data_IF_397090746114
#
_entry.id   IF_397090746114
#
_cell.length_a   1.000
_cell.length_b   1.000
_cell.length_c   1.000
_cell.angle_alpha   90.00
_cell.angle_beta   90.00
_cell.angle_gamma   90.00
#
_symmetry.space_group_name_H-M   'P 1'
#
loop_
_entity.id
_entity.type
_entity.pdbx_description
1 polymer ?
#
# COMPACT_ATOMS: atom_id res chain seq x y z
N UNK A 1 -8.83 30.14 12.25
CA UNK A 1 -9.73 29.10 12.08
C UNK A 1 -9.39 28.24 11.63
N UNK A 2 -9.41 26.63 12.06
CA UNK A 2 -8.50 25.24 11.91
C UNK A 2 -9.19 25.21 9.98
N UNK A 3 -8.48 25.49 8.89
CA UNK A 3 -8.93 24.82 7.64
C UNK A 3 -8.80 22.89 7.98
N UNK A 4 -9.72 22.77 8.45
CA UNK A 4 -9.91 21.07 8.52
C UNK A 4 -9.98 20.80 7.01
N UNK A 5 -8.44 20.07 6.33
CA UNK A 5 -7.88 19.80 4.97
C UNK A 5 -9.00 18.69 4.57
N UNK A 6 -9.89 19.45 3.49
CA UNK A 6 -10.55 18.52 3.06
C UNK A 6 -9.89 16.99 2.57
N UNK A 7 -10.34 15.87 2.92
CA UNK A 7 -10.79 14.78 2.61
C UNK A 7 -8.70 14.28 2.44
N UNK A 8 -8.48 13.19 2.07
CA UNK A 8 -6.89 12.72 1.53
C UNK A 8 -7.52 11.72 0.29
N UNK A 9 -6.69 12.09 -0.68
CA UNK A 9 -6.74 11.23 -2.18
C UNK A 9 -5.44 10.11 -1.42
N UNK A 10 -5.03 8.91 -1.76
CA UNK A 10 -4.35 7.95 -1.60
C UNK A 10 -3.98 7.17 -2.89
N UNK A 11 -2.89 6.75 -3.44
CA UNK A 11 -2.79 6.05 -4.30
C UNK A 11 -1.48 5.59 -4.63
N UNK A 12 -0.95 4.38 -5.16
CA UNK A 12 0.15 3.34 -5.61
C UNK A 12 0.51 3.67 -7.59
N UNK A 13 0.73 5.15 -7.92
CA UNK A 13 1.18 5.01 -9.34
C UNK A 13 1.22 3.70 -10.04
N UNK A 14 0.25 3.57 -11.24
CA UNK A 14 0.63 2.58 -11.96
C UNK A 14 0.05 1.48 -11.60
N UNK A 15 -0.30 1.62 -10.54
CA UNK A 15 -1.05 0.35 -9.76
C UNK A 15 -2.46 0.44 -9.23
N UNK A 16 -2.78 1.50 -8.94
CA UNK A 16 -3.99 1.86 -8.19
C UNK A 16 -4.86 2.72 -8.90
N UNK A 17 -5.94 2.96 -8.92
CA UNK A 17 -6.95 4.38 -9.01
C UNK A 17 -6.89 5.26 -7.38
N UNK A 18 -6.50 6.73 -7.90
CA UNK A 18 -6.53 7.11 -7.07
C UNK A 18 -7.81 7.50 -6.17
N UNK A 19 -7.62 6.92 -4.78
CA UNK A 19 -9.07 7.39 -3.94
C UNK A 19 -8.82 8.10 -2.55
N UNK A 20 -10.01 8.77 -2.55
CA UNK A 20 -10.15 9.86 -1.39
C UNK A 20 -10.91 9.39 0.48
N UNK A 21 -10.29 9.94 0.90
CA UNK A 21 -10.65 9.63 2.19
C UNK A 21 -10.96 11.04 3.31
N UNK A 22 -11.81 10.56 4.12
CA UNK A 22 -12.76 11.26 5.08
C UNK A 22 -11.33 11.57 5.77
N UNK A 23 -10.92 11.18 6.24
CA UNK A 23 -9.96 10.79 7.48
C UNK A 23 -8.76 10.26 7.03
N UNK A 24 -7.51 10.60 7.57
CA UNK A 24 -5.93 10.23 6.95
C UNK A 24 -6.07 8.66 7.46
N UNK A 25 -6.16 7.75 8.76
CA UNK A 25 -5.83 7.08 9.46
C UNK A 25 -6.79 5.82 8.84
N UNK A 26 -7.88 5.83 7.59
CA UNK A 26 -8.49 5.07 6.86
C UNK A 26 -7.96 5.02 5.67
N UNK A 27 -7.52 6.20 5.07
CA UNK A 27 -6.48 6.62 3.77
C UNK A 27 -5.27 5.42 3.79
N UNK A 28 -4.67 5.68 5.18
CA UNK A 28 -3.40 4.79 5.12
C UNK A 28 -3.26 3.72 5.33
N UNK A 29 -4.61 3.27 6.04
CA UNK A 29 -5.11 2.22 6.50
C UNK A 29 -5.11 0.97 5.25
N UNK A 30 -5.90 1.68 4.20
CA UNK A 30 -6.39 1.55 2.91
C UNK A 30 -5.09 0.90 1.92
N UNK A 31 -4.23 2.29 1.89
CA UNK A 31 -2.43 1.74 1.05
C UNK A 31 -2.00 0.88 2.14
N UNK A 32 -1.72 0.38 2.73
CA UNK A 32 -0.74 -0.46 3.66
C UNK A 32 -1.56 -1.97 3.74
N UNK A 33 -2.58 -1.94 3.64
CA UNK A 33 -3.80 -3.18 2.81
C UNK A 33 -3.48 -3.66 1.60
N UNK A 34 -3.36 -2.51 0.61
CA UNK A 34 -3.06 -2.93 -0.59
C UNK A 34 -1.46 -3.20 -0.98
N UNK A 35 -0.62 -2.10 -0.08
CA UNK A 35 1.09 -2.55 -0.17
C UNK A 35 1.72 -3.97 0.25
N UNK A 36 1.21 -4.81 1.24
CA UNK A 36 0.91 -5.82 1.93
C UNK A 36 0.91 -7.04 0.73
N UNK A 37 -0.05 -6.84 -0.20
CA UNK A 37 -0.16 -7.91 -1.13
C UNK A 37 0.61 -7.54 -2.50
N UNK A 38 1.38 -6.95 -2.59
CA UNK A 38 1.79 -6.82 -3.33
C UNK A 38 3.16 -7.63 -2.99
N UNK A 39 4.13 -8.18 -3.99
CA UNK A 39 5.20 -9.20 -3.66
C UNK A 39 6.42 -8.45 -3.40
N UNK A 40 6.71 -7.43 -2.61
CA UNK A 40 7.51 -6.38 -2.03
C UNK A 40 8.96 -7.50 -1.62
N UNK A 41 10.17 -7.21 -1.70
CA UNK A 41 11.27 -7.72 -1.13
C UNK A 41 10.91 -7.55 0.48
N UNK A 42 12.01 -8.28 0.96
CA UNK A 42 11.62 -8.23 3.20
C UNK A 42 12.55 -6.92 3.17
N UNK A 43 13.49 -6.56 2.96
CA UNK A 43 13.96 -5.06 3.08
C UNK A 43 12.65 -3.67 3.00
N UNK A 44 11.89 -4.28 1.98
CA UNK A 44 10.84 -2.57 1.38
C UNK A 44 9.74 -3.06 2.66
N UNK A 45 9.15 -4.30 2.63
CA UNK A 45 7.96 -4.97 3.49
C UNK A 45 8.29 -4.21 4.82
N UNK A 46 9.40 -4.46 5.22
CA UNK A 46 9.63 -4.12 6.79
C UNK A 46 9.62 -2.67 7.15
N UNK A 47 10.19 -2.02 6.19
CA UNK A 47 10.62 -0.42 6.07
C UNK A 47 9.36 0.10 5.81
N UNK A 48 8.25 -0.43 5.20
CA UNK A 48 6.76 0.07 5.05
C UNK A 48 6.07 -0.29 6.17
N UNK A 49 6.30 -1.50 6.92
CA UNK A 49 5.70 -2.11 8.20
C UNK A 49 6.25 -0.86 9.33
N UNK A 50 7.05 -0.66 9.38
CA UNK A 50 7.01 0.57 10.82
C UNK A 50 6.94 1.93 10.23
N UNK A 51 6.60 2.28 8.93
CA UNK A 51 6.34 3.57 8.14
C UNK A 51 4.30 3.85 8.28
N UNK A 52 4.04 2.71 7.85
CA UNK A 52 2.64 2.43 8.51
C UNK A 52 2.22 1.96 9.49
N UNK A 53 2.81 1.53 10.66
CA UNK A 53 2.98 0.97 11.49
C UNK A 53 2.33 2.29 13.07
N UNK A 54 2.61 1.91 14.22
CA UNK A 54 2.19 2.99 15.09
C UNK A 54 2.64 4.53 14.92
N UNK A 55 1.62 5.70 14.86
CA UNK A 55 2.12 7.18 14.66
C UNK A 55 2.05 7.50 13.44
N UNK A 56 1.67 6.46 12.38
CA UNK A 56 2.01 7.08 10.77
C UNK A 56 0.92 8.38 10.53
N UNK A 57 0.01 8.23 10.87
CA UNK A 57 -0.97 8.76 10.91
C UNK A 57 -0.34 10.51 11.38
N UNK A 58 0.60 10.68 12.47
CA UNK A 58 1.12 11.93 12.67
C UNK A 58 2.10 12.01 11.93
N UNK A 59 3.23 11.39 11.68
CA UNK A 59 4.04 11.38 10.62
C UNK A 59 3.36 12.10 9.34
N UNK A 60 2.52 11.13 8.98
CA UNK A 60 2.55 11.63 7.80
C UNK A 60 1.79 12.70 7.65
N UNK A 61 1.42 13.63 8.62
CA UNK A 61 0.21 15.45 8.65
C UNK A 61 1.67 15.92 9.37
N UNK A 62 2.89 15.45 9.84
CA UNK A 62 4.39 16.54 9.13
C UNK A 62 4.35 16.67 8.07
N UNK A 63 4.70 15.56 6.94
CA UNK A 63 5.41 15.40 5.49
C UNK A 63 3.90 16.71 4.97
N UNK A 64 2.79 16.37 5.26
CA UNK A 64 1.97 17.11 4.64
C UNK A 64 1.72 18.19 4.88
N UNK A 65 2.12 18.59 6.15
CA UNK A 65 2.54 20.12 6.44
C UNK A 65 3.49 20.92 6.00
N UNK A 66 4.43 19.66 5.66
CA UNK A 66 6.05 20.60 5.40
C UNK A 66 5.82 20.62 3.89
N UNK A 67 5.41 19.72 3.21
CA UNK A 67 5.76 19.72 1.69
C UNK A 67 5.12 19.25 0.94
N UNK A 68 3.25 19.38 1.32
CA UNK A 68 1.73 19.63 0.88
C UNK A 68 1.80 17.98 0.49
N UNK A 69 2.24 17.31 0.40
CA UNK A 69 2.22 15.91 -0.20
C UNK A 69 3.07 14.88 0.72
N UNK A 70 2.70 13.84 0.85
CA UNK A 70 3.67 12.60 1.09
C UNK A 70 3.73 12.22 0.00
N UNK A 71 5.40 11.46 -0.69
CA UNK A 71 5.73 10.56 -1.51
C UNK A 71 6.18 9.58 -0.81
N UNK A 72 6.38 8.29 -0.94
CA UNK A 72 7.21 7.09 -0.56
C UNK A 72 7.65 6.58 -2.07
N UNK A 73 8.95 5.82 -2.57
CA UNK A 73 9.39 5.13 -3.56
C UNK A 73 9.61 3.24 -3.17
N UNK A 74 9.28 2.79 -3.97
CA UNK A 74 9.85 1.46 -3.99
C UNK A 74 9.87 0.23 -4.95
N UNK A 75 10.59 -0.42 -5.49
CA UNK A 75 10.97 -0.96 -6.09
C UNK A 75 10.22 -2.66 -6.38
N UNK A 76 9.27 -2.58 -7.57
CA UNK A 76 8.13 -3.80 -7.85
C UNK A 76 8.63 -4.30 -9.21
N UNK A 77 8.26 -5.21 -9.51
CA UNK A 77 8.89 -5.81 -10.70
C UNK A 77 10.15 -4.90 -11.53
N UNK A 78 11.07 -4.78 -10.91
CA UNK A 78 12.42 -4.21 -11.87
C UNK A 78 12.21 -2.64 -12.04
N UNK A 79 10.89 -2.10 -11.41
CA UNK A 79 10.67 -0.41 -11.28
C UNK A 79 10.02 -0.05 -10.17
N UNK A 80 10.61 1.16 -10.09
CA UNK A 80 10.69 2.30 -9.20
C UNK A 80 8.69 2.86 -9.31
N UNK A 81 8.35 2.49 -7.91
CA UNK A 81 6.72 2.70 -8.12
C UNK A 81 6.64 3.62 -6.66
N UNK A 82 5.29 4.69 -6.87
CA UNK A 82 5.40 5.70 -5.89
C UNK A 82 4.24 5.57 -4.80
N UNK A 83 4.12 5.75 -4.17
CA UNK A 83 2.69 5.91 -3.05
C UNK A 83 2.79 7.28 -2.87
N UNK A 84 1.35 7.79 -2.77
CA UNK A 84 1.27 9.18 -3.16
C UNK A 84 0.47 9.52 -1.41
N UNK A 85 0.34 10.95 -1.02
CA UNK A 85 -0.79 11.12 0.03
C UNK A 85 -0.48 12.82 -0.44
N UNK A 86 -1.76 13.16 -0.64
CA UNK A 86 -2.33 14.49 -1.25
C UNK A 86 -3.57 14.60 -0.13
N UNK A 87 -4.26 16.42 0.49
CA UNK A 87 -4.98 16.45 0.85
C UNK A 87 -5.95 16.73 -0.42
N UNK A 88 -7.28 16.62 -0.16
CA UNK A 88 -8.49 17.02 -1.50
C UNK A 88 -9.73 17.48 -1.21
N UNK A 89 -10.20 18.33 -2.14
CA UNK A 89 -11.49 19.10 -1.81
C UNK A 89 -12.67 18.01 -2.45
N UNK A 90 -12.07 17.25 -3.80
CA UNK A 90 -12.74 16.58 -4.08
C UNK A 90 -12.99 15.47 -4.21
N UNK A 91 -13.91 14.73 -4.66
CA UNK A 91 -14.53 13.40 -5.40
C UNK A 91 -15.02 12.81 -4.48
N UNK A 92 -15.78 11.41 -4.73
CA UNK A 92 -16.09 10.22 -4.24
C UNK A 92 -15.44 9.62 -2.91
N UNK A 93 -16.04 10.18 -1.67
CA UNK A 93 -15.12 10.05 -0.22
C UNK A 93 -15.48 8.56 0.25
N UNK A 94 -14.73 7.50 0.35
CA UNK A 94 -14.53 6.52 0.99
C UNK A 94 -14.47 6.61 2.77
N UNK A 95 -14.89 6.26 3.52
CA UNK A 95 -15.55 5.85 4.57
C UNK A 95 -14.56 5.36 5.70
N UNK A 96 -14.77 4.06 5.16
CA UNK A 96 -13.82 2.63 5.25
C UNK A 96 -13.01 2.33 4.89
N UNK A 97 -12.03 1.73 5.17
CA UNK A 97 -10.28 1.53 5.26
C UNK A 97 -10.61 -0.16 4.26
N UNK A 98 -10.79 0.09 2.72
CA UNK A 98 -10.86 -1.08 1.78
C UNK A 98 -9.31 -1.15 1.50
N UNK A 99 -9.02 -2.20 0.59
CA UNK A 99 -8.15 -2.27 -0.49
C UNK A 99 -8.40 -0.82 -1.52
N UNK A 100 -7.04 -0.34 -2.43
CA UNK A 100 -7.30 0.42 -3.39
C UNK A 100 -7.97 -0.57 -4.35
N UNK A 101 -8.85 0.18 -5.27
CA UNK A 101 -8.83 -0.38 -6.52
C UNK A 101 -7.85 -0.48 -7.32
N UNK A 102 -7.46 -1.54 -7.88
CA UNK A 102 -6.17 -2.28 -8.37
C UNK A 102 -6.73 -1.60 -10.36
N UNK A 103 -5.81 -0.64 -10.60
CA UNK A 103 -5.51 -0.76 -12.56
C UNK A 103 -5.95 -1.46 -13.38
N UNK A 104 -6.76 -1.67 -14.45
CA UNK A 104 -6.26 -2.86 -15.19
C UNK A 104 -5.55 -2.54 -16.36
N UNK A 105 -4.34 -2.96 -16.18
CA UNK A 105 -3.20 -3.14 -16.48
C UNK A 105 -2.49 -4.44 -17.20
N UNK A 106 -1.79 -4.71 -17.85
CA UNK A 106 -0.69 -6.07 -18.18
C UNK A 106 -0.01 -6.12 -16.80
N UNK A 107 0.71 -5.00 -16.31
CA UNK A 107 1.53 -5.11 -15.23
C UNK A 107 1.09 -5.63 -14.06
N UNK A 108 -0.09 -5.17 -14.01
CA UNK A 108 -1.12 -5.37 -12.59
C UNK A 108 -1.88 -6.92 -12.75
N UNK A 109 -2.17 -7.12 -13.77
CA UNK A 109 -2.24 -8.62 -13.65
C UNK A 109 -0.70 -9.65 -14.15
N UNK A 110 -0.34 -9.36 -14.14
CA UNK A 110 1.27 -9.49 -13.64
C UNK A 110 1.50 -9.95 -12.40
N UNK A 111 0.73 -8.78 -11.92
CA UNK A 111 0.98 -8.54 -10.03
C UNK A 111 -0.18 -9.93 -9.36
N UNK A 112 -1.28 -9.81 -9.92
CA UNK A 112 -1.99 -11.19 -9.58
C UNK A 112 -1.38 -12.02 -9.93
N UNK A 113 -0.66 -12.28 -10.81
CA UNK A 113 -0.56 -14.10 -11.21
C UNK A 113 0.58 -14.39 -10.17
N UNK A 114 2.02 -13.62 -10.16
CA UNK A 114 3.00 -13.30 -9.23
C UNK A 114 2.30 -13.40 -7.56
N UNK A 115 1.34 -12.73 -6.95
CA UNK A 115 0.64 -12.69 -5.86
C UNK A 115 0.36 -14.19 -5.31
N UNK A 116 0.15 -15.31 -5.98
CA UNK A 116 -0.35 -16.75 -5.77
C UNK A 116 1.15 -16.84 -5.36
N UNK A 117 1.85 -16.65 -4.34
CA UNK A 117 2.49 -17.59 -4.11
C UNK A 117 2.21 -18.60 -2.99
N UNK A 118 1.11 -19.08 -3.11
CA UNK A 118 0.51 -20.10 -2.02
C UNK A 118 2.06 -21.06 -2.19
N UNK A 119 2.91 -20.86 -0.51
CA UNK A 119 4.21 -21.91 -0.10
C UNK A 119 3.37 -23.33 -0.82
N UNK A 120 4.37 -23.89 -1.72
CA UNK A 120 4.31 -24.73 -2.35
C UNK A 120 5.09 -25.58 -0.61
N UNK A 121 3.88 -26.66 -0.24
CA UNK A 121 4.39 -27.53 1.25
C UNK A 121 5.53 -27.96 0.84
N UNK A 122 6.55 -27.50 1.76
CA UNK A 122 7.32 -28.37 2.52
C UNK A 122 7.16 -29.32 2.40
N UNK A 123 6.48 -30.37 2.90
CA UNK A 123 6.52 -31.59 2.98
C UNK A 123 7.67 -32.62 2.52
N UNK A 124 8.70 -32.47 3.41
CA UNK A 124 9.84 -33.02 2.61
C UNK A 124 9.58 -34.75 3.08
N UNK A 125 10.19 -35.40 2.24
CA UNK A 125 10.09 -37.15 2.54
C UNK A 125 9.94 -37.80 3.81
N UNK A 126 8.78 -38.81 4.07
CA UNK A 126 9.09 -39.79 5.14
C UNK A 126 10.35 -40.51 4.93
N UNK A 127 11.36 -40.68 5.93
CA UNK A 127 12.11 -41.50 5.98
C UNK A 127 12.12 -42.84 5.50
N UNK A 128 13.14 -43.20 4.92
CA UNK A 128 13.54 -44.87 4.53
C UNK A 128 13.58 -45.56 5.89
N UNK A 129 12.88 -46.92 6.38
CA UNK A 129 13.39 -47.29 7.24
C UNK A 129 13.27 -49.25 6.33
N UNK A 130 14.80 -49.30 6.40
CA UNK A 130 14.92 -50.84 6.20
C UNK A 130 14.55 -51.64 6.40
N UNK A 131 14.29 -52.89 6.17
CA UNK A 131 14.06 -54.65 6.74
C UNK A 131 13.71 -54.94 8.00
#
# INVERSE_FOLDING_TARGET
MKDTPPGYTVGIAEITEPTSFLTLAPALSSLWQTLRTLPLGWTQFEAYRYFFGPGATGRTEEFLARDGRLRLSFALLGRTRLISVLPTVDGPIQLVPAPLRLVDSPEVTLLRLNGTGGRPDLDGPPHRRSA
#
